data_IF_441769851254
#
_entry.id   IF_441769851254
#
_cell.length_a   1.000
_cell.length_b   1.000
_cell.length_c   1.000
_cell.angle_alpha   90.00
_cell.angle_beta   90.00
_cell.angle_gamma   90.00
#
_symmetry.space_group_name_H-M   'P 1'
#
loop_
_entity.id
_entity.type
_entity.pdbx_description
1 polymer ?
#
# COMPACT_ATOMS: atom_id res chain seq x y z
N UNK A 1 -13.74 -7.92 -37.95
CA UNK A 1 -12.82 -7.08 -38.03
C UNK A 1 -11.62 -6.89 -36.79
N UNK A 2 -10.51 -7.25 -37.23
CA UNK A 2 -9.58 -7.02 -35.82
C UNK A 2 -9.97 -5.47 -35.10
N UNK A 3 -9.87 -5.56 -34.03
CA UNK A 3 -10.12 -4.94 -32.81
C UNK A 3 -8.62 -3.94 -33.50
N UNK A 4 -8.12 -2.78 -33.69
CA UNK A 4 -6.88 -2.23 -33.37
C UNK A 4 -6.71 -2.13 -32.02
N UNK A 5 -5.48 -2.91 -31.24
CA UNK A 5 -5.40 -2.27 -30.09
C UNK A 5 -5.23 -0.42 -29.56
N UNK A 6 -6.00 -0.69 -28.46
CA UNK A 6 -6.15 1.11 -27.89
C UNK A 6 -4.17 1.58 -28.09
N UNK A 7 -4.07 2.69 -28.01
CA UNK A 7 -2.58 2.95 -28.32
C UNK A 7 -2.23 3.52 -26.69
N UNK A 8 -1.15 2.83 -26.84
CA UNK A 8 -0.13 3.24 -25.18
C UNK A 8 0.14 5.10 -24.86
N UNK A 9 0.09 5.21 -23.93
CA UNK A 9 0.54 6.35 -23.21
C UNK A 9 1.61 7.02 -23.88
N UNK A 10 2.90 6.10 -24.08
CA UNK A 10 4.29 6.52 -24.77
C UNK A 10 3.70 6.89 -26.52
N UNK A 11 2.85 6.29 -27.01
CA UNK A 11 1.99 6.73 -28.09
C UNK A 11 1.78 7.59 -28.30
N UNK A 12 0.58 7.74 -27.06
CA UNK A 12 -0.08 8.82 -27.33
C UNK A 12 0.51 10.29 -27.07
N UNK A 13 1.93 10.58 -26.22
CA UNK A 13 2.70 11.23 -25.48
C UNK A 13 3.15 11.99 -26.76
N UNK A 14 3.96 10.72 -28.05
CA UNK A 14 4.51 11.09 -29.04
C UNK A 14 4.01 11.19 -30.43
N UNK A 15 3.06 11.22 -30.06
CA UNK A 15 1.62 12.11 -30.89
C UNK A 15 1.35 12.92 -30.60
N UNK A 16 0.99 13.68 -29.30
CA UNK A 16 0.83 15.09 -29.18
C UNK A 16 2.25 15.88 -29.56
N UNK A 17 3.38 15.23 -28.46
CA UNK A 17 4.89 16.01 -29.07
C UNK A 17 4.91 16.33 -30.30
N UNK A 18 4.43 15.37 -31.51
CA UNK A 18 4.44 16.01 -33.03
C UNK A 18 3.61 16.62 -33.29
N UNK A 19 2.22 16.84 -32.41
CA UNK A 19 0.85 17.58 -32.89
C UNK A 19 1.81 19.00 -32.27
N UNK A 20 2.24 18.99 -31.20
CA UNK A 20 2.67 20.34 -31.05
C UNK A 20 4.19 20.81 -31.74
N UNK A 21 5.08 20.13 -32.55
CA UNK A 21 6.17 20.52 -33.12
C UNK A 21 5.48 21.12 -34.62
N UNK A 22 4.30 20.71 -35.28
CA UNK A 22 4.01 20.82 -36.32
C UNK A 22 2.61 21.81 -36.58
N UNK A 23 2.29 22.05 -35.30
CA UNK A 23 0.53 23.34 -35.12
C UNK A 23 0.86 24.44 -34.61
N UNK A 24 1.90 23.89 -32.99
CA UNK A 24 2.44 25.27 -32.23
C UNK A 24 3.71 25.07 -31.93
N UNK A 25 4.40 25.30 -33.31
CA UNK A 25 5.82 25.31 -32.87
C UNK A 25 6.49 26.66 -32.52
N UNK A 26 5.79 27.68 -31.75
CA UNK A 26 6.23 28.80 -31.05
C UNK A 26 5.82 28.70 -29.75
N UNK A 27 4.87 27.98 -29.34
CA UNK A 27 4.83 27.42 -27.98
C UNK A 27 5.94 27.38 -27.02
N UNK A 28 5.50 28.23 -26.34
CA UNK A 28 6.84 28.16 -24.70
C UNK A 28 6.60 26.72 -23.93
N UNK A 29 5.53 26.70 -23.72
CA UNK A 29 5.29 25.81 -22.77
C UNK A 29 4.09 24.40 -23.26
N UNK A 30 3.39 23.38 -22.67
CA UNK A 30 2.97 22.67 -23.13
C UNK A 30 1.52 23.69 -22.90
N UNK A 31 0.86 24.22 -21.71
CA UNK A 31 -0.09 25.14 -20.95
C UNK A 31 -0.48 26.21 -22.15
N UNK A 32 0.98 26.66 -23.05
CA UNK A 32 0.70 27.64 -24.00
C UNK A 32 0.24 26.68 -25.68
N UNK A 33 0.37 25.60 -25.79
CA UNK A 33 -0.03 24.63 -27.03
C UNK A 33 -1.33 24.69 -26.67
N UNK A 34 -1.88 24.19 -25.48
CA UNK A 34 -3.15 23.89 -25.10
C UNK A 34 -4.24 25.01 -25.06
N UNK A 35 -3.47 26.13 -24.72
CA UNK A 35 -4.28 27.38 -25.03
C UNK A 35 -4.42 27.74 -26.31
N UNK A 36 -3.41 27.83 -27.29
CA UNK A 36 -3.51 28.27 -28.36
C UNK A 36 -4.38 26.69 -29.05
N UNK A 37 -4.44 25.72 -29.35
CA UNK A 37 -5.25 24.46 -29.28
C UNK A 37 -6.51 25.06 -28.80
N UNK A 38 -7.06 25.03 -27.90
CA UNK A 38 -8.64 25.42 -27.33
C UNK A 38 -8.60 26.83 -28.60
N UNK A 39 -8.15 27.68 -28.81
CA UNK A 39 -8.34 29.00 -29.27
C UNK A 39 -8.40 28.25 -30.74
N UNK A 40 -7.65 27.19 -31.27
CA UNK A 40 -8.02 27.46 -32.63
C UNK A 40 -8.99 25.56 -33.33
N UNK A 41 -9.59 25.62 -31.75
CA UNK A 41 -10.90 24.26 -31.83
C UNK A 41 -9.98 23.03 -32.40
N UNK A 42 -9.07 22.95 -32.13
CA UNK A 42 -8.15 21.93 -32.53
C UNK A 42 -8.55 20.33 -31.85
N UNK A 43 -9.46 20.27 -32.14
CA UNK A 43 -10.27 18.80 -31.22
C UNK A 43 -9.70 17.50 -31.38
N UNK A 44 -8.83 17.32 -32.34
CA UNK A 44 -7.60 16.16 -32.69
C UNK A 44 -6.10 15.83 -31.20
N UNK A 45 -6.06 17.05 -31.15
CA UNK A 45 -5.11 17.66 -30.34
C UNK A 45 -6.00 17.15 -28.62
N UNK A 46 -7.14 17.95 -28.77
CA UNK A 46 -7.33 18.31 -26.88
C UNK A 46 -8.28 16.81 -26.99
N UNK A 47 -8.61 15.93 -28.14
CA UNK A 47 -8.71 14.58 -27.97
C UNK A 47 -7.21 13.45 -27.67
N UNK A 48 -6.14 14.04 -28.28
CA UNK A 48 -5.38 12.96 -27.63
C UNK A 48 -4.39 13.34 -25.97
N UNK A 49 -4.78 14.72 -26.00
CA UNK A 49 -4.72 15.28 -24.35
C UNK A 49 -5.55 14.47 -23.35
N UNK A 50 -6.89 14.40 -23.78
CA UNK A 50 -8.01 14.10 -22.56
C UNK A 50 -7.52 12.55 -22.60
N UNK A 51 -6.92 11.62 -23.88
CA UNK A 51 -6.48 10.16 -23.68
C UNK A 51 -5.42 9.93 -23.11
N UNK A 52 -4.40 11.31 -22.82
CA UNK A 52 -3.14 10.94 -21.75
C UNK A 52 -3.61 11.43 -20.86
N UNK A 53 -4.32 12.23 -20.63
CA UNK A 53 -4.72 12.67 -18.78
C UNK A 53 -5.64 11.04 -18.15
N UNK A 54 -6.40 10.87 -19.49
CA UNK A 54 -7.26 9.27 -19.07
C UNK A 54 -6.12 8.24 -18.96
N UNK A 55 -5.39 8.04 -19.41
CA UNK A 55 -4.22 6.92 -19.19
C UNK A 55 -2.85 7.12 -18.07
N UNK A 56 -2.99 8.32 -17.78
CA UNK A 56 -2.41 8.75 -16.15
C UNK A 56 -3.43 8.46 -15.29
N UNK A 57 -4.15 9.02 -15.07
CA UNK A 57 -5.36 8.83 -14.06
C UNK A 57 -5.61 7.49 -13.44
N UNK A 58 -5.71 6.21 -14.93
CA UNK A 58 -5.33 5.54 -14.57
C UNK A 58 -4.54 4.86 -14.06
N UNK A 59 -3.55 4.94 -14.75
CA UNK A 59 -2.21 4.04 -14.03
C UNK A 59 -2.32 4.81 -12.13
N UNK A 60 -2.37 6.20 -12.37
CA UNK A 60 -2.09 7.08 -10.58
C UNK A 60 -3.26 6.24 -10.15
N UNK A 61 -4.78 5.38 -10.27
CA UNK A 61 -5.58 4.97 -9.85
C UNK A 61 -5.25 3.55 -9.57
N UNK A 62 -4.81 3.14 -10.37
CA UNK A 62 -3.85 1.82 -10.12
C UNK A 62 -2.76 1.13 -8.75
N UNK A 63 -1.99 2.29 -8.94
CA UNK A 63 -1.23 2.61 -7.68
C UNK A 63 -2.02 2.55 -6.28
N UNK A 64 -2.92 3.18 -5.76
CA UNK A 64 -3.93 2.99 -4.51
C UNK A 64 -4.83 2.34 -4.83
N UNK A 65 -5.49 1.75 -5.99
CA UNK A 65 -6.61 1.14 -6.13
C UNK A 65 -6.85 -0.40 -4.98
N UNK A 66 -5.10 -0.72 -4.60
CA UNK A 66 -4.89 -1.96 -3.47
C UNK A 66 -5.30 -1.40 -2.30
N UNK A 67 -5.68 -0.37 -1.45
CA UNK A 67 -5.91 0.42 -0.35
C UNK A 67 -7.25 0.68 -0.64
N UNK A 68 -8.34 0.23 -1.73
CA UNK A 68 -9.61 0.39 -1.62
C UNK A 68 -10.28 -0.68 -0.77
N UNK A 69 -11.42 -0.71 0.00
CA UNK A 69 -12.02 -1.65 0.64
C UNK A 69 -12.30 -3.11 0.23
N UNK A 70 -13.15 -2.75 -1.09
CA UNK A 70 -13.06 -3.46 -2.44
C UNK A 70 -12.62 -4.32 -2.95
N UNK A 71 -11.15 -4.00 -2.89
CA UNK A 71 -9.89 -4.63 -3.50
C UNK A 71 -9.29 -5.79 -3.01
N UNK A 72 -9.21 -6.73 -4.05
CA UNK A 72 -8.68 -8.31 -3.77
C UNK A 72 -7.58 -8.26 -4.44
N UNK A 73 -6.40 -8.30 -3.76
CA UNK A 73 -5.29 -8.25 -4.17
C UNK A 73 -4.58 -10.12 -4.06
N UNK A 74 -3.79 -10.33 -5.14
CA UNK A 74 -2.94 -11.55 -5.22
C UNK A 74 -2.39 -11.86 -3.95
N UNK A 75 -2.36 -12.67 -3.31
CA UNK A 75 -1.66 -13.35 -2.22
C UNK A 75 0.02 -12.39 -2.70
N UNK A 76 0.51 -12.71 -3.40
CA UNK A 76 2.28 -12.30 -3.44
C UNK A 76 1.88 -10.63 -3.73
N UNK A 77 1.04 -10.28 -4.40
CA UNK A 77 0.82 -8.57 -4.42
C UNK A 77 0.99 -8.24 -2.68
N UNK A 78 -0.21 -8.96 -1.95
CA UNK A 78 -0.54 -8.39 -0.47
C UNK A 78 0.67 -8.77 -0.17
N UNK A 79 2.04 -9.82 -0.26
CA UNK A 79 2.78 -10.10 1.09
C UNK A 79 3.96 -9.19 0.46
N UNK A 80 4.28 -8.63 -0.76
CA UNK A 80 4.72 -7.46 -1.68
C UNK A 80 4.67 -6.48 -0.66
N UNK A 81 3.17 -5.73 -0.80
CA UNK A 81 2.90 -4.55 0.15
C UNK A 81 3.68 -4.91 1.89
N UNK A 82 3.06 -5.78 2.50
CA UNK A 82 3.36 -6.10 3.55
C UNK A 82 4.29 -6.03 4.12
N UNK A 83 5.88 -6.06 2.99
CA UNK A 83 7.15 -6.37 3.21
C UNK A 83 7.62 -4.95 2.82
N UNK A 84 6.71 -4.19 1.65
CA UNK A 84 7.59 -2.43 1.75
C UNK A 84 6.84 -1.49 2.95
N UNK A 85 5.27 -1.71 3.63
CA UNK A 85 5.01 -1.51 4.95
C UNK A 85 5.92 -1.73 6.01
N UNK A 86 6.29 -2.74 6.42
CA UNK A 86 6.85 -3.21 7.81
C UNK A 86 8.41 -2.81 7.42
N UNK A 87 8.84 -2.37 6.05
CA UNK A 87 10.18 -1.82 6.28
C UNK A 87 10.29 0.28 6.33
N UNK A 88 9.17 0.67 5.70
CA UNK A 88 8.67 1.86 5.82
C UNK A 88 8.33 2.38 7.36
N UNK A 89 7.36 2.01 7.79
CA UNK A 89 7.44 1.75 9.53
C UNK A 89 8.16 1.51 10.36
N UNK A 90 9.19 2.66 10.81
CA UNK A 90 10.37 1.82 11.90
C UNK A 90 9.57 0.97 13.41
N UNK A 91 8.30 1.69 13.96
CA UNK A 91 8.04 1.16 15.20
C UNK A 91 7.37 0.06 14.80
N UNK A 92 6.66 -0.96 15.80
CA UNK A 92 5.95 -2.12 15.34
C UNK A 92 4.64 -1.75 15.45
N UNK A 93 4.00 -1.03 16.55
CA UNK A 93 2.85 -0.33 16.49
C UNK A 93 2.01 0.17 15.11
N UNK A 94 3.10 1.34 14.37
CA UNK A 94 2.35 1.95 13.37
C UNK A 94 2.19 0.84 12.33
N UNK A 95 3.50 -0.42 12.10
CA UNK A 95 3.45 -1.31 11.00
C UNK A 95 2.74 -2.05 10.97
N UNK A 96 1.83 -2.66 12.10
CA UNK A 96 1.02 -3.58 12.32
C UNK A 96 -0.43 -3.02 11.72
N UNK A 97 -0.44 -1.52 12.58
CA UNK A 97 -1.44 -0.52 12.22
C UNK A 97 -2.12 -0.13 10.58
N UNK A 98 -0.46 0.03 10.38
CA UNK A 98 -0.76 0.80 8.64
C UNK A 98 -1.28 -0.82 7.88
N UNK A 99 -1.01 -1.86 7.85
CA UNK A 99 -1.03 -3.77 7.35
C UNK A 99 -2.08 -3.97 7.92
N UNK A 100 -2.50 -3.61 9.02
CA UNK A 100 -4.47 -4.22 9.29
C UNK A 100 -5.29 -3.38 8.74
N UNK A 101 -4.77 -1.38 8.38
CA UNK A 101 -6.15 -1.33 7.82
C UNK A 101 -5.59 -1.09 6.16
N UNK A 102 -5.10 -1.41 5.80
CA UNK A 102 -4.32 -1.42 4.45
C UNK A 102 -5.00 -2.75 3.69
N UNK A 103 -5.18 -3.52 4.70
CA UNK A 103 -5.32 -5.28 4.01
C UNK A 103 -6.98 -5.79 5.09
N UNK A 104 -7.38 -5.09 4.63
CA UNK A 104 -9.28 -5.41 5.18
C UNK A 104 -9.46 -6.41 4.98
N UNK A 105 -9.39 -6.92 4.16
CA UNK A 105 -9.98 -8.08 3.61
C UNK A 105 -9.35 -9.58 3.75
N UNK A 106 -7.95 -9.47 4.30
CA UNK A 106 -6.86 -10.53 4.68
C UNK A 106 -7.29 -10.57 6.37
N UNK A 107 -7.57 -11.75 6.54
CA UNK A 107 -7.67 -12.16 8.21
C UNK A 107 -6.71 -12.32 8.44
N UNK A 108 -6.91 -11.91 10.22
CA UNK A 108 -5.44 -11.29 11.25
C UNK A 108 -4.58 -12.49 11.26
N UNK A 109 -5.17 -13.83 11.19
CA UNK A 109 -4.42 -15.08 11.19
C UNK A 109 -3.50 -14.96 10.16
N UNK A 110 -3.96 -14.79 9.26
CA UNK A 110 -2.92 -14.49 7.78
C UNK A 110 -2.03 -13.31 7.84
N UNK A 111 -2.41 -12.08 8.75
CA UNK A 111 -1.32 -11.12 8.32
C UNK A 111 -0.21 -11.11 9.87
N UNK A 112 -0.67 -11.68 10.74
CA UNK A 112 0.52 -12.26 11.85
C UNK A 112 1.69 -13.04 11.15
N UNK A 113 1.55 -14.10 10.81
CA UNK A 113 3.04 -14.70 10.32
C UNK A 113 3.50 -13.81 9.00
N UNK A 114 2.61 -13.47 7.80
CA UNK A 114 3.28 -12.21 7.12
C UNK A 114 3.77 -11.21 7.43
N UNK A 115 3.56 -10.55 8.48
CA UNK A 115 4.22 -9.39 9.35
C UNK A 115 5.39 -9.73 10.15
N UNK A 116 5.77 -10.86 10.88
CA UNK A 116 6.35 -11.68 11.54
C UNK A 116 7.57 -11.92 10.40
N UNK A 117 7.47 -12.53 9.18
CA UNK A 117 8.46 -12.79 7.83
C UNK A 117 9.40 -11.39 8.04
N UNK A 118 9.15 -10.31 8.36
CA UNK A 118 9.76 -9.26 7.90
C UNK A 118 10.05 -8.05 8.69
N UNK A 119 9.93 -8.69 10.02
CA UNK A 119 9.92 -8.44 11.86
C UNK A 119 10.79 -8.67 12.15
N UNK A 120 12.08 -8.71 12.24
CA UNK A 120 12.93 -9.20 13.27
C UNK A 120 12.77 -9.01 14.88
N UNK A 121 12.11 -7.60 15.07
CA UNK A 121 11.85 -6.73 16.40
C UNK A 121 10.74 -7.69 16.64
N UNK A 122 9.92 -8.62 16.09
CA UNK A 122 9.17 -9.73 16.41
C UNK A 122 9.42 -11.28 17.07
N UNK A 123 10.81 -11.64 16.38
CA UNK A 123 11.26 -12.70 16.66
C UNK A 123 11.30 -13.27 17.91
N UNK A 124 10.84 -12.78 19.13
CA UNK A 124 10.74 -13.81 20.79
C UNK A 124 9.24 -13.76 20.78
N UNK A 125 8.67 -13.16 20.02
CA UNK A 125 6.69 -13.15 20.03
C UNK A 125 6.28 -14.51 19.21
N UNK A 126 5.46 -15.10 19.59
CA UNK A 126 4.84 -16.36 18.38
C UNK A 126 3.72 -15.77 17.81
N UNK A 127 3.09 -16.50 16.33
CA UNK A 127 2.49 -16.32 15.81
C UNK A 127 1.20 -15.79 16.25
N UNK A 128 0.92 -16.35 17.45
CA UNK A 128 -0.32 -16.42 18.25
C UNK A 128 -0.25 -14.78 18.67
N UNK A 129 0.92 -14.47 19.76
CA UNK A 129 1.01 -12.92 20.42
C UNK A 129 0.53 -12.10 19.09
N UNK A 130 1.42 -11.99 17.70
CA UNK A 130 1.24 -11.20 17.14
C UNK A 130 -0.45 -11.35 16.34
N UNK A 131 -1.11 -12.66 16.18
CA UNK A 131 -2.40 -12.25 16.19
C UNK A 131 -3.16 -11.42 17.22
N UNK A 132 -3.01 -11.91 18.55
CA UNK A 132 -3.11 -10.93 19.75
C UNK A 132 -3.62 -9.33 19.86
N UNK A 133 -1.61 -9.03 19.16
CA UNK A 133 -1.91 -7.73 18.61
C UNK A 133 -2.00 -6.80 17.98
N UNK A 134 -2.75 -8.22 17.05
CA UNK A 134 -3.32 -7.27 15.90
C UNK A 134 -4.97 -7.08 15.92
N UNK A 135 -5.19 -8.14 16.93
CA UNK A 135 -6.69 -7.59 17.51
C UNK A 135 -7.11 -6.60 18.64
N UNK A 136 -5.94 -6.14 19.16
CA UNK A 136 -5.64 -5.18 20.56
C UNK A 136 -5.32 -3.74 19.76
N UNK A 137 -5.22 -3.79 18.61
CA UNK A 137 -5.02 -2.51 17.25
C UNK A 137 -6.38 -2.09 17.46
N UNK A 138 -7.77 -2.66 16.78
CA UNK A 138 -8.98 -2.56 16.59
C UNK A 138 -9.67 -2.02 17.82
N UNK A 139 -9.39 -2.87 19.01
CA UNK A 139 -10.44 -2.77 20.25
C UNK A 139 -9.86 -1.05 21.41
N UNK A 140 -8.41 -1.44 20.93
CA UNK A 140 -7.67 0.21 22.16
C UNK A 140 -6.59 0.68 21.71
N UNK A 141 -6.40 1.01 19.87
CA UNK A 141 -5.17 1.34 19.27
C UNK A 141 -3.65 0.99 19.79
N UNK A 142 -3.35 1.90 20.19
CA UNK A 142 -1.58 2.21 20.96
C UNK A 142 -1.85 1.73 22.27
N UNK A 143 -2.63 2.26 23.30
CA UNK A 143 -2.75 1.56 24.52
C UNK A 143 -2.44 0.13 24.62
N UNK A 144 -3.90 -0.51 23.97
CA UNK A 144 -4.16 -2.09 24.34
C UNK A 144 -2.79 -2.50 23.54
N UNK A 145 -2.20 -2.42 22.51
CA UNK A 145 -1.31 -2.77 22.03
C UNK A 145 0.20 -2.91 22.83
N UNK A 146 0.67 -1.85 23.25
CA UNK A 146 1.14 -1.52 24.00
C UNK A 146 1.17 -2.51 25.45
N UNK A 147 0.00 -2.50 26.41
CA UNK A 147 -0.46 -3.08 27.75
C UNK A 147 -0.29 -4.77 26.69
N UNK A 148 -0.69 -5.41 26.05
CA UNK A 148 -0.57 -6.67 25.54
C UNK A 148 1.18 -7.31 25.28
N UNK A 149 1.69 -6.25 24.38
CA UNK A 149 2.45 -6.33 24.16
C UNK A 149 4.23 -6.60 25.01
N UNK A 150 3.62 -6.00 26.88
CA UNK A 150 4.23 -5.97 27.81
C UNK A 150 4.40 -7.21 28.82
N UNK A 151 2.80 -7.94 28.33
CA UNK A 151 2.10 -8.41 29.00
C UNK A 151 2.68 -10.14 28.35
N UNK A 152 2.89 -9.70 26.87
CA UNK A 152 3.87 -11.40 26.26
C UNK A 152 5.16 -11.19 26.57
N UNK A 153 5.93 -9.93 26.69
CA UNK A 153 7.27 -9.53 26.76
C UNK A 153 7.75 -10.75 28.18
N UNK A 154 6.57 -9.92 29.49
CA UNK A 154 6.85 -10.49 30.71
C UNK A 154 6.48 -11.92 31.04
N UNK A 155 5.78 -12.13 30.11
CA UNK A 155 5.01 -14.04 30.18
C UNK A 155 6.55 -14.90 29.79
N UNK A 156 7.44 -14.01 28.54
CA UNK A 156 8.80 -14.82 28.06
C UNK A 156 9.30 -15.11 29.35
N UNK A 157 9.92 -13.79 30.15
CA UNK A 157 10.46 -13.94 31.23
C UNK A 157 10.69 -14.23 32.29
N UNK A 158 9.35 -15.07 32.52
CA UNK A 158 8.69 -15.74 33.88
C UNK A 158 8.45 -16.95 33.38
N UNK A 159 8.45 -17.67 32.02
CA UNK A 159 8.78 -18.93 31.84
C UNK A 159 9.97 -19.53 31.71
N UNK A 160 11.36 -18.78 31.88
CA UNK A 160 12.79 -19.18 31.58
C UNK A 160 13.45 -19.35 32.97
N UNK A 161 13.03 -19.14 34.36
CA UNK A 161 13.23 -18.80 35.39
C UNK A 161 12.29 -19.45 36.33
N UNK A 162 13.06 -20.64 36.80
CA UNK A 162 12.66 -21.44 38.02
C UNK A 162 12.12 -21.04 38.95
N UNK A 163 10.30 -21.34 38.10
CA UNK A 163 8.93 -21.68 38.82
C UNK A 163 9.34 -22.71 39.61
N UNK A 164 10.47 -23.58 40.44
CA UNK A 164 10.22 -24.43 41.59
C UNK A 164 10.07 -24.16 42.88
N UNK A 165 8.88 -24.68 43.02
CA UNK A 165 9.01 -24.91 44.73
C UNK A 165 8.70 -23.90 45.27
N UNK A 166 7.37 -23.57 45.73
CA UNK A 166 6.77 -22.51 47.02
C UNK A 166 5.59 -22.62 47.11
N UNK A 167 5.06 -23.38 47.68
CA UNK A 167 3.35 -24.05 48.74
C UNK A 167 3.49 -25.14 48.84
N UNK A 168 4.06 -25.83 49.63
CA UNK A 168 4.08 -26.59 51.05
C UNK A 168 4.36 -25.86 52.12
N UNK A 169 3.24 -25.77 52.81
CA UNK A 169 3.56 -25.54 54.51
C UNK A 169 2.87 -26.18 55.38
N UNK A 170 3.05 -26.89 55.98
CA UNK A 170 3.11 -27.59 57.28
C UNK A 170 1.01 -27.77 57.98
#
# INVERSE_FOLDING_TARGET
>A
MAEVPAPTLPELEAALAQMVQERYPHAESDDEAELQAMAARDCEYLLTRIRILEAELIQANDEVQWIAPGHRSSPAQALKRIKALCTRFPDLFSAMLVVAVTHPAVAKEMLAPAIKQFRRDTDTLSVEDMSGLLVALNNGAQQAFEAVLRTRKNAERKGGGGGAMAWVRD
#
